data_IF_311254972678
#
_entry.id   IF_311254972678
#
_cell.length_a   1.000
_cell.length_b   1.000
_cell.length_c   1.000
_cell.angle_alpha   90.00
_cell.angle_beta   90.00
_cell.angle_gamma   90.00
#
_symmetry.space_group_name_H-M   'P 1'
#
loop_
_entity.id
_entity.type
_entity.pdbx_description
1 polymer ?
#
# COMPACT_ATOMS: atom_id res chain seq x y z
N UNK A 1 -11.79 10.46 -1.37
CA UNK A 1 -12.99 9.43 -1.95
C UNK A 1 -12.70 8.65 -0.24
N UNK A 2 -13.73 7.81 0.11
CA UNK A 2 -13.73 7.45 1.24
C UNK A 2 -13.24 6.28 1.36
N UNK A 3 -12.39 5.93 2.13
CA UNK A 3 -11.55 4.38 2.87
C UNK A 3 -12.85 3.47 2.99
N UNK A 4 -12.88 2.55 2.00
CA UNK A 4 -13.58 1.76 2.53
C UNK A 4 -12.57 0.17 2.42
N UNK A 5 -13.10 -1.13 3.19
CA UNK A 5 -12.72 -2.36 2.88
C UNK A 5 -12.19 -3.02 1.87
N UNK A 6 -12.96 -2.51 0.68
CA UNK A 6 -12.62 -2.97 -0.23
C UNK A 6 -11.38 -1.92 -1.30
N UNK A 7 -11.68 -0.94 -0.41
CA UNK A 7 -10.28 -0.42 -1.27
C UNK A 7 -8.62 -1.13 -0.80
N UNK A 8 -9.06 -1.20 0.86
CA UNK A 8 -7.68 -1.85 1.21
C UNK A 8 -7.57 -3.57 0.57
N UNK A 9 -8.56 -3.74 0.49
CA UNK A 9 -7.73 -5.42 0.08
C UNK A 9 -7.77 -5.40 -1.63
N UNK A 10 -7.94 -4.32 -2.39
CA UNK A 10 -7.46 -3.54 -3.53
C UNK A 10 -5.89 -3.73 -3.42
N UNK A 11 -5.53 -3.24 -2.59
CA UNK A 11 -3.89 -2.92 -2.10
C UNK A 11 -3.06 -3.81 -1.71
N UNK A 12 -3.98 -4.88 -0.67
CA UNK A 12 -3.12 -6.01 -0.43
C UNK A 12 -2.33 -6.58 -1.41
N UNK A 13 -1.00 -6.93 -0.95
CA UNK A 13 -0.08 -7.63 -1.85
C UNK A 13 -0.45 -9.23 -1.91
N UNK A 14 -0.29 -9.78 -2.48
CA UNK A 14 -0.46 -11.44 -2.36
C UNK A 14 0.64 -12.61 -1.23
N UNK A 15 1.35 -11.58 -0.81
CA UNK A 15 1.72 -11.84 0.55
C UNK A 15 0.50 -11.89 1.92
N UNK A 16 -0.54 -11.00 1.70
CA UNK A 16 -0.81 -10.58 2.85
C UNK A 16 -0.79 -9.27 3.64
N UNK A 17 0.37 -8.68 3.04
CA UNK A 17 0.58 -7.31 3.80
C UNK A 17 0.53 -6.26 2.83
N UNK A 18 0.75 -4.87 3.75
CA UNK A 18 0.91 -3.59 2.94
C UNK A 18 2.66 -2.99 3.47
N UNK A 19 3.24 -2.48 2.25
CA UNK A 19 4.54 -2.37 2.52
C UNK A 19 4.41 -0.25 3.16
N UNK A 20 5.57 -0.40 3.60
CA UNK A 20 5.73 1.12 4.41
C UNK A 20 5.06 2.29 3.89
N UNK A 21 5.62 2.45 2.43
CA UNK A 21 5.44 3.73 1.44
C UNK A 21 3.40 3.91 1.25
N UNK A 22 3.15 2.46 0.82
CA UNK A 22 1.50 1.94 0.97
C UNK A 22 0.40 2.58 2.29
N UNK A 23 1.15 2.15 3.46
CA UNK A 23 0.77 2.50 5.06
C UNK A 23 0.97 4.71 5.05
N UNK A 24 1.93 4.80 4.67
CA UNK A 24 2.04 6.36 4.81
C UNK A 24 1.15 7.20 3.70
N UNK A 25 1.06 7.12 2.42
CA UNK A 25 -0.20 7.12 1.64
C UNK A 25 -1.40 7.56 2.17
N UNK A 26 -1.50 6.32 3.05
CA UNK A 26 -3.12 6.40 3.80
C UNK A 26 -2.83 7.07 4.94
N UNK A 27 -2.10 7.89 5.37
CA UNK A 27 -1.41 8.52 6.54
C UNK A 27 -1.65 7.59 7.80
N UNK A 28 -1.68 6.22 7.62
CA UNK A 28 -2.10 5.53 8.47
C UNK A 28 -0.70 5.77 9.92
N UNK A 29 -1.17 5.99 11.17
CA UNK A 29 -0.02 6.27 12.45
C UNK A 29 0.96 4.97 12.37
N UNK A 30 2.17 5.14 11.98
CA UNK A 30 3.33 3.83 12.16
C UNK A 30 4.13 4.14 13.39
N UNK A 31 4.59 3.35 14.31
CA UNK A 31 5.03 4.18 15.81
C UNK A 31 6.71 3.42 15.32
N UNK A 32 7.38 3.94 15.65
CA UNK A 32 8.73 3.57 15.96
C UNK A 32 9.00 2.13 15.77
N UNK A 33 9.85 1.26 14.77
CA UNK A 33 9.86 0.36 14.62
C UNK A 33 8.94 -0.40 13.68
N UNK A 34 8.72 0.43 13.16
CA UNK A 34 7.34 0.27 11.92
C UNK A 34 6.36 -1.19 12.45
N UNK A 35 5.80 -0.46 13.68
CA UNK A 35 4.92 -1.34 14.74
C UNK A 35 3.17 -0.40 14.54
N UNK A 36 2.62 -1.50 13.58
CA UNK A 36 0.99 -1.22 12.95
C UNK A 36 0.40 -1.13 14.16
N UNK A 37 -0.69 0.01 14.65
CA UNK A 37 -1.39 0.03 15.83
C UNK A 37 -2.53 -1.06 15.78
N UNK A 38 -2.97 -2.16 16.58
CA UNK A 38 -4.02 -3.16 16.56
C UNK A 38 -5.11 -2.68 16.13
N UNK A 39 -5.95 -2.71 14.90
CA UNK A 39 -7.31 -2.30 14.38
C UNK A 39 -7.00 -1.12 13.15
N UNK A 40 -5.62 -0.28 13.10
CA UNK A 40 -5.85 0.66 12.62
C UNK A 40 -6.68 0.74 10.96
N UNK A 41 -6.90 -0.63 10.52
CA UNK A 41 -7.65 -0.22 9.35
C UNK A 41 -9.60 0.33 9.88
N UNK A 42 -9.70 -0.27 10.59
CA UNK A 42 -10.90 0.29 11.13
C UNK A 42 -10.97 1.66 11.69
N UNK A 43 -10.03 2.59 12.15
CA UNK A 43 -9.69 3.53 12.26
C UNK A 43 -9.52 4.54 10.73
N UNK A 44 -9.24 4.01 9.94
CA UNK A 44 -9.25 4.07 8.05
C UNK A 44 -10.44 4.58 7.51
N UNK A 45 -11.39 3.29 7.40
CA UNK A 45 -12.32 3.11 6.85
C UNK A 45 -13.00 3.68 7.21
N UNK A 46 -13.97 5.09 6.45
CA UNK A 46 -14.68 5.88 6.11
C UNK A 46 -13.98 7.39 6.55
N UNK A 47 -12.49 7.60 6.56
CA UNK A 47 -11.72 8.71 6.20
C UNK A 47 -11.48 9.14 4.80
N UNK A 48 -11.97 10.30 4.51
CA UNK A 48 -11.39 10.88 2.99
C UNK A 48 -9.91 11.08 2.50
N UNK A 49 -9.59 10.07 1.87
CA UNK A 49 -8.21 9.90 1.29
C UNK A 49 -8.00 10.32 0.11
N UNK A 50 -7.75 11.26 -0.70
CA UNK A 50 -7.84 12.11 -1.96
C UNK A 50 -7.52 10.84 -2.81
N UNK A 51 -7.97 10.66 -4.00
CA UNK A 51 -8.36 9.57 -4.88
C UNK A 51 -6.78 9.81 -5.66
N UNK A 52 -5.69 10.09 -5.89
CA UNK A 52 -4.45 10.01 -6.02
C UNK A 52 -3.50 9.48 -5.05
N UNK A 53 -3.69 9.74 -4.33
CA UNK A 53 -2.89 9.20 -2.52
C UNK A 53 -3.37 7.24 -2.72
N UNK A 54 -4.64 7.12 -2.45
CA UNK A 54 -5.56 5.93 -2.93
C UNK A 54 -5.14 5.08 -4.42
N UNK A 55 -5.00 6.06 -5.56
CA UNK A 55 -4.60 5.40 -6.43
C UNK A 55 -3.20 4.62 -6.49
N UNK A 56 -2.07 5.56 -5.77
CA UNK A 56 -0.98 5.22 -5.68
C UNK A 56 -0.79 4.00 -4.90
N UNK A 57 -1.40 3.95 -3.62
CA UNK A 57 -1.76 3.05 -2.50
C UNK A 57 -2.06 1.94 -3.28
N UNK A 58 -2.42 1.68 -4.11
CA UNK A 58 -2.74 0.43 -5.39
C UNK A 58 -1.66 0.35 -6.05
N UNK A 59 -1.13 1.25 -6.72
CA UNK A 59 -0.32 1.37 -7.62
C UNK A 59 0.81 0.30 -7.04
N UNK A 60 1.09 0.90 -5.67
CA UNK A 60 2.22 0.35 -5.02
C UNK A 60 2.56 -0.92 -4.96
N UNK A 61 0.93 -1.66 -4.77
CA UNK A 61 1.02 -2.82 -4.58
C UNK A 61 1.91 -3.71 -5.98
N UNK A 62 2.65 -4.52 -5.03
CA UNK A 62 3.70 -5.69 -5.90
C UNK A 62 4.95 -4.73 -6.59
N UNK A 63 5.22 -3.60 -6.15
CA UNK A 63 6.03 -2.34 -7.02
C UNK A 63 7.39 -3.12 -6.91
N UNK A 64 7.80 -4.17 -5.49
CA UNK A 64 9.02 -4.84 -6.12
C UNK A 64 9.26 -5.83 -7.08
N UNK A 65 7.77 -6.35 -7.29
CA UNK A 65 7.77 -7.56 -8.46
C UNK A 65 7.89 -6.31 -9.85
N UNK A 66 7.46 -5.55 -9.88
CA UNK A 66 7.79 -4.73 -10.92
C UNK A 66 9.15 -4.27 -11.47
N UNK A 67 9.85 -4.03 -10.50
CA UNK A 67 11.34 -3.30 -10.50
C UNK A 67 12.34 -4.96 -10.92
N UNK A 68 11.96 -5.64 -10.40
CA UNK A 68 13.03 -7.19 -10.74
C UNK A 68 12.27 -7.31 -12.74
N UNK A 69 11.29 -7.07 -12.82
CA UNK A 69 11.30 -7.60 -14.34
C UNK A 69 11.49 -6.36 -15.19
N UNK A 70 11.82 -5.36 -15.00
CA UNK A 70 12.95 -4.24 -15.19
C UNK A 70 14.33 -4.77 -15.30
N UNK A 71 14.88 -5.14 -14.21
CA UNK A 71 16.41 -5.27 -14.22
C UNK A 71 16.63 -6.78 -15.06
N UNK A 72 15.66 -7.88 -14.97
CA UNK A 72 15.87 -8.95 -16.00
C UNK A 72 15.90 -8.81 -17.65
N UNK A 73 15.05 -7.33 -18.13
CA UNK A 73 15.36 -7.12 -19.45
C UNK A 73 16.73 -6.60 -19.42
N UNK A 74 17.50 -6.17 -18.95
CA UNK A 74 18.95 -5.66 -19.52
C UNK A 74 20.23 -6.64 -19.20
N UNK A 75 20.06 -7.90 -18.77
CA UNK A 75 21.06 -8.84 -19.12
C UNK A 75 21.55 -9.80 -20.28
N UNK A 76 20.45 -9.71 -20.84
CA UNK A 76 20.61 -10.31 -22.46
C UNK A 76 20.77 -9.43 -23.28
N UNK A 77 21.69 -8.19 -23.41
CA UNK A 77 21.96 -7.31 -24.26
C UNK A 77 23.53 -7.29 -24.64
#
# INVERSE_FOLDING_TARGET
MIITEHILEQGLSCKGAYGKKQLELLKVPIHEGFRLIKGWKFGLIGTNIPKEDVKRFIELKDAHIKNNQQMSLFLDG
#
